data_IF_118453299732
#
_entry.id   IF_118453299732
#
_cell.length_a   1.000
_cell.length_b   1.000
_cell.length_c   1.000
_cell.angle_alpha   90.00
_cell.angle_beta   90.00
_cell.angle_gamma   90.00
#
_symmetry.space_group_name_H-M   'P 1'
#
loop_
_entity.id
_entity.type
_entity.pdbx_description
1 polymer ?
#
# COMPACT_ATOMS: atom_id res chain seq x y z
N UNK A 1 -3.06 -2.20 -1.27
CA UNK A 1 -2.44 -1.34 0.15
C UNK A 1 -3.22 0.61 -0.31
N UNK A 2 -4.05 1.11 0.55
CA UNK A 2 -3.96 2.60 0.80
C UNK A 2 -3.45 3.45 1.49
N UNK A 3 -2.89 4.41 0.38
CA UNK A 3 -2.27 5.70 1.70
C UNK A 3 -3.12 6.88 1.45
N UNK A 4 -3.57 7.23 2.86
CA UNK A 4 -4.34 8.25 3.04
C UNK A 4 -4.28 9.07 4.43
N UNK A 5 -4.99 8.72 5.37
CA UNK A 5 -4.98 9.11 6.77
C UNK A 5 -4.21 8.32 7.23
N UNK A 6 -3.96 7.38 7.22
CA UNK A 6 -3.16 6.20 7.41
C UNK A 6 -2.75 5.03 6.29
N UNK A 7 -2.77 3.53 6.74
CA UNK A 7 -1.74 3.11 5.69
C UNK A 7 -3.17 2.03 5.63
N UNK A 8 -3.60 1.37 4.91
CA UNK A 8 -4.83 0.36 5.04
C UNK A 8 -3.96 -1.06 3.90
N UNK A 9 -4.41 -2.47 4.38
CA UNK A 9 -3.67 -3.14 3.49
C UNK A 9 -5.03 -4.26 3.28
N UNK A 10 -4.95 -5.06 2.28
CA UNK A 10 -5.63 -6.33 1.81
C UNK A 10 -5.09 -7.27 1.17
N UNK A 11 -5.12 -8.69 1.17
CA UNK A 11 -4.55 -9.70 0.71
C UNK A 11 -5.07 -10.33 -0.10
N UNK A 12 -5.63 -10.70 -1.21
CA UNK A 12 -6.21 -12.00 -2.06
C UNK A 12 -5.81 -12.59 -2.97
N UNK A 13 -5.89 -13.94 -2.46
CA UNK A 13 -5.64 -15.56 -3.39
C UNK A 13 -6.38 -15.92 -4.12
N UNK A 14 -6.06 -16.14 -5.74
CA UNK A 14 -7.00 -16.77 -6.48
C UNK A 14 -8.52 -16.09 -6.09
N UNK A 15 -8.24 -14.40 -6.44
CA UNK A 15 -9.72 -14.04 -6.42
C UNK A 15 -10.01 -13.72 -5.21
N UNK A 16 -10.16 -14.11 -4.08
CA UNK A 16 -10.64 -14.30 -2.47
C UNK A 16 -9.65 -13.48 -1.72
N UNK A 17 -10.44 -12.36 -0.89
CA UNK A 17 -10.16 -11.94 0.03
C UNK A 17 -9.31 -12.81 1.39
N UNK A 18 -8.25 -12.53 1.53
CA UNK A 18 -7.45 -13.07 2.81
C UNK A 18 -8.62 -12.32 4.62
N UNK A 19 -9.11 -12.95 4.83
CA UNK A 19 -9.55 -12.16 6.16
C UNK A 19 -8.73 -12.30 7.07
N UNK A 20 -8.60 -11.14 8.20
CA UNK A 20 -8.53 -11.19 9.64
C UNK A 20 -6.89 -10.81 9.22
N UNK A 21 -6.59 -10.30 8.19
CA UNK A 21 -5.18 -9.75 7.99
C UNK A 21 -5.27 -8.24 7.37
N UNK A 22 -4.52 -7.60 8.15
CA UNK A 22 -4.44 -6.34 8.01
C UNK A 22 -2.81 -6.40 8.65
N UNK A 23 -2.24 -6.30 7.27
CA UNK A 23 -0.51 -5.95 7.70
C UNK A 23 -0.46 -4.97 8.34
N UNK A 24 -0.67 -3.52 8.06
CA UNK A 24 -0.72 -1.77 8.58
C UNK A 24 -0.26 -2.10 9.59
N UNK A 25 -1.47 -2.64 10.79
CA UNK A 25 -1.11 -2.62 12.33
C UNK A 25 0.18 -3.37 12.68
N UNK A 26 1.06 -3.82 11.92
CA UNK A 26 2.80 -4.53 12.38
C UNK A 26 3.51 -3.73 12.76
N UNK A 27 4.15 -3.72 13.59
CA UNK A 27 5.34 -3.12 13.31
C UNK A 27 6.34 -2.70 12.45
N UNK A 28 6.86 -1.88 11.95
CA UNK A 28 7.85 -1.48 11.02
C UNK A 28 9.02 -1.41 10.88
N UNK A 29 9.11 0.32 11.23
CA UNK A 29 10.46 0.75 11.78
C UNK A 29 10.33 1.90 13.10
N UNK A 30 11.71 2.40 13.71
CA UNK A 30 11.45 3.63 14.93
C UNK A 30 10.72 3.28 15.91
N UNK A 31 10.14 1.73 16.18
CA UNK A 31 8.90 1.64 17.02
C UNK A 31 7.64 2.02 16.71
N UNK A 32 6.99 2.07 15.70
CA UNK A 32 6.14 2.29 14.56
C UNK A 32 5.38 1.37 13.83
N UNK A 33 4.21 1.35 13.58
CA UNK A 33 3.37 0.99 12.45
C UNK A 33 3.37 1.02 11.40
N UNK A 34 3.30 0.03 10.11
CA UNK A 34 2.76 0.82 9.03
C UNK A 34 1.98 1.77 9.08
N UNK A 35 0.86 2.15 9.45
CA UNK A 35 0.03 2.72 9.57
C UNK A 35 0.53 4.00 9.86
N UNK A 36 1.41 4.30 10.81
CA UNK A 36 1.95 5.68 11.55
C UNK A 36 2.63 6.07 10.37
N UNK A 37 3.49 4.99 10.11
CA UNK A 37 4.66 5.99 9.33
C UNK A 37 4.04 6.31 7.90
N UNK A 38 3.69 5.40 7.45
CA UNK A 38 2.75 5.89 5.89
C UNK A 38 1.36 6.92 6.00
N UNK A 39 0.88 7.49 6.96
CA UNK A 39 -0.22 8.09 7.09
C UNK A 39 0.34 9.38 6.64
N UNK A 40 -0.98 10.46 6.36
CA UNK A 40 -0.69 11.44 6.40
C UNK A 40 -0.27 12.34 7.35
N UNK A 41 -0.37 12.14 8.40
CA UNK A 41 0.56 12.96 9.59
C UNK A 41 1.72 12.83 9.57
N UNK A 42 2.54 11.54 9.19
CA UNK A 42 3.64 11.18 9.06
C UNK A 42 4.00 12.31 7.86
N UNK A 43 3.46 11.87 6.54
CA UNK A 43 4.29 12.68 4.99
C UNK A 43 4.28 14.10 5.18
N UNK A 44 3.44 14.91 6.25
CA UNK A 44 3.50 16.22 6.35
C UNK A 44 4.50 16.59 8.05
N UNK A 45 4.86 16.11 8.31
CA UNK A 45 5.99 15.88 9.35
C UNK A 45 7.11 15.42 8.98
N UNK A 46 7.52 14.33 7.94
CA UNK A 46 8.72 14.29 7.83
C UNK A 46 8.93 14.80 6.46
N UNK A 47 7.77 15.27 5.87
CA UNK A 47 8.83 15.66 4.21
C UNK A 47 8.04 14.51 3.40
N UNK A 48 7.67 15.03 2.22
CA UNK A 48 7.28 14.08 0.85
C UNK A 48 8.51 13.22 0.86
N UNK A 49 10.24 12.98 0.67
CA UNK A 49 10.95 12.56 0.13
C UNK A 49 11.33 11.92 1.16
N UNK A 50 11.44 11.84 2.24
CA UNK A 50 11.29 10.69 2.99
C UNK A 50 10.14 9.91 3.43
N UNK A 51 8.99 10.15 3.46
CA UNK A 51 7.34 9.71 3.98
C UNK A 51 7.50 8.53 2.17
N UNK A 52 8.26 8.69 1.13
CA UNK A 52 8.21 8.16 -0.19
C UNK A 52 9.18 7.01 -0.32
N UNK A 53 10.37 6.82 0.46
CA UNK A 53 11.33 6.43 1.00
C UNK A 53 10.53 5.13 1.86
N UNK A 54 9.84 5.87 2.73
CA UNK A 54 8.97 4.86 3.92
C UNK A 54 8.45 3.73 2.94
N UNK A 55 7.33 4.19 2.05
CA UNK A 55 6.52 3.67 0.78
C UNK A 55 7.11 2.66 0.48
N UNK A 56 8.11 3.23 0.13
CA UNK A 56 9.31 2.28 -1.00
C UNK A 56 9.64 0.86 -0.35
N UNK A 57 10.06 1.19 1.19
CA UNK A 57 10.27 0.07 2.15
C UNK A 57 8.80 -0.42 2.39
N UNK A 58 8.46 -0.18 2.66
CA UNK A 58 6.53 -0.92 3.08
C UNK A 58 6.73 -1.92 1.68
N UNK A 59 6.51 -1.55 0.71
CA UNK A 59 6.35 -2.41 -0.18
C UNK A 59 7.11 -3.15 -0.78
N UNK A 60 8.79 -3.04 -0.27
CA UNK A 60 9.74 -4.38 -0.46
C UNK A 60 9.29 -5.30 0.39
N UNK A 61 8.57 -4.86 1.90
CA UNK A 61 9.07 -5.81 3.37
C UNK A 61 7.64 -6.50 3.30
N UNK A 62 6.61 -5.44 2.73
CA UNK A 62 5.18 -6.61 1.88
C UNK A 62 5.55 -7.69 0.96
N UNK A 63 6.41 -7.22 -0.10
CA UNK A 63 7.24 -9.07 -0.99
C UNK A 63 7.92 -9.82 -0.40
N UNK A 64 8.61 -8.94 0.72
CA UNK A 64 9.75 -10.26 1.62
C UNK A 64 9.06 -11.37 2.58
N UNK A 65 7.46 -11.26 2.78
CA UNK A 65 6.92 -11.85 3.66
C UNK A 65 5.31 -12.17 2.67
N UNK A 66 5.06 -11.56 1.41
CA UNK A 66 4.00 -12.31 1.17
C UNK A 66 4.15 -13.00 -0.81
N UNK A 67 5.31 -12.69 -0.68
CA UNK A 67 5.67 -12.59 -2.37
C UNK A 67 5.05 -12.95 -3.69
N UNK A 68 4.01 -11.36 -3.12
CA UNK A 68 2.85 -11.36 -3.75
C UNK A 68 2.98 -11.18 -5.51
N UNK A 69 2.31 -11.35 -6.26
CA UNK A 69 2.50 -11.47 -7.48
C UNK A 69 2.21 -9.65 -8.56
N UNK A 70 1.14 -9.36 -7.83
CA UNK A 70 1.27 -7.72 -8.29
C UNK A 70 0.62 -6.76 -6.36
N UNK A 71 0.78 -5.67 -6.95
CA UNK A 71 0.29 -4.93 -5.45
C UNK A 71 -0.03 -3.43 -6.35
N UNK A 72 -1.36 -2.92 -5.77
CA UNK A 72 -1.84 -2.38 -6.33
C UNK A 72 -2.22 -1.49 -5.32
N UNK A 73 -1.66 -0.04 -5.76
CA UNK A 73 -1.35 1.16 -4.84
C UNK A 73 -2.56 2.40 -5.19
N UNK A 74 -3.67 2.78 -4.15
CA UNK A 74 -4.56 4.09 -3.93
C UNK A 74 -4.53 4.49 -2.69
N UNK A 75 -5.66 5.32 -2.69
CA UNK A 75 -5.79 6.11 -1.91
C UNK A 75 -5.69 7.93 -1.62
N UNK A 76 -5.93 8.38 -1.28
CA UNK A 76 -5.56 10.09 -1.90
C UNK A 76 -4.20 10.40 -1.36
N UNK A 77 -3.09 9.74 -0.93
CA UNK A 77 -1.62 10.03 -1.19
C UNK A 77 -1.30 9.33 -2.22
N UNK A 78 -2.03 8.27 -2.87
CA UNK A 78 -0.95 7.55 -3.92
C UNK A 78 -0.55 8.42 -5.20
N UNK A 79 -1.04 9.58 -5.18
CA UNK A 79 -0.58 10.43 -6.20
C UNK A 79 0.97 11.38 -6.02
N UNK A 80 1.20 10.93 -4.48
CA UNK A 80 2.38 11.19 -4.40
C UNK A 80 3.57 9.98 -4.69
N UNK A 81 3.09 9.17 -5.19
CA UNK A 81 4.21 7.83 -5.68
C UNK A 81 3.86 7.87 -7.00
N UNK A 82 5.05 6.96 -7.46
CA UNK A 82 4.74 6.28 -8.72
C UNK A 82 5.26 5.33 -8.83
N UNK A 83 4.58 4.67 -9.85
CA UNK A 83 4.64 2.99 -9.91
C UNK A 83 6.20 2.41 -10.62
N UNK A 84 6.99 3.18 -10.85
CA UNK A 84 8.32 3.40 -11.21
C UNK A 84 9.41 2.91 -9.98
N UNK A 85 8.72 3.78 -8.64
CA UNK A 85 9.59 3.21 -7.20
C UNK A 85 9.49 2.45 -6.71
N UNK A 86 8.30 1.01 -7.44
CA UNK A 86 8.27 -0.12 -6.35
C UNK A 86 8.38 -1.09 -7.77
N UNK A 87 8.92 -0.93 -9.13
CA UNK A 87 9.27 -2.16 -9.69
C UNK A 87 7.72 -2.25 -10.54
N UNK A 88 8.36 -3.13 -11.38
CA UNK A 88 7.11 -4.60 -12.95
C UNK A 88 5.73 -4.19 -11.80
N UNK A 89 5.85 -4.97 -10.48
CA UNK A 89 4.85 -5.51 -9.87
C UNK A 89 3.73 -4.39 -9.67
N UNK A 90 4.24 -3.37 -9.41
CA UNK A 90 3.29 -2.12 -8.97
C UNK A 90 2.33 -1.60 -9.81
N UNK A 91 1.09 -1.37 -9.54
CA UNK A 91 0.05 -0.46 -10.33
C UNK A 91 -0.25 0.61 -9.46
N UNK A 92 -0.14 2.10 -9.27
CA UNK A 92 -1.15 2.92 -9.37
C UNK A 92 -2.23 3.02 -9.55
N UNK A 93 -3.53 2.79 -8.43
CA UNK A 93 -4.63 3.08 -9.24
C UNK A 93 -5.03 4.34 -8.84
N UNK A 94 -5.90 4.70 -9.93
CA UNK A 94 -6.25 6.65 -9.70
C UNK A 94 -6.88 7.23 -8.59
N UNK A 95 -7.91 6.48 -8.23
CA UNK A 95 -9.01 6.48 -7.41
C UNK A 95 -9.19 5.60 -6.48
N UNK A 96 -9.65 5.73 -5.08
CA UNK A 96 -9.87 4.50 -4.50
C UNK A 96 -11.28 3.88 -4.84
N UNK A 97 -12.21 4.16 -5.56
CA UNK A 97 -13.20 3.27 -6.38
C UNK A 97 -12.85 1.97 -6.42
N UNK A 98 -11.65 1.86 -7.20
CA UNK A 98 -11.36 0.28 -7.68
C UNK A 98 -11.03 -0.18 -6.16
N UNK A 99 -10.44 0.08 -5.72
CA UNK A 99 -9.73 -0.70 -4.30
C UNK A 99 -10.68 -0.50 -3.45
N UNK A 100 -11.68 0.04 -3.15
CA UNK A 100 -12.66 -0.44 -2.05
C UNK A 100 -13.96 -1.45 -2.27
N UNK A 101 -13.89 -1.63 -3.37
CA UNK A 101 -14.60 -3.11 -3.96
C UNK A 101 -13.38 -3.97 -4.31
N UNK A 102 -12.42 -4.14 -4.28
CA UNK A 102 -11.46 -5.59 -4.57
C UNK A 102 -11.49 -6.39 -5.50
N UNK A 103 -12.90 -6.25 -5.28
CA UNK A 103 -13.25 -7.78 -6.49
C UNK A 103 -12.98 -6.62 -8.14
N UNK A 104 -13.11 -5.25 -7.84
CA UNK A 104 -13.20 -4.58 -9.30
C UNK A 104 -11.48 -4.50 -9.46
N UNK A 105 -10.62 -4.05 -8.69
CA UNK A 105 -9.36 -4.82 -8.70
C UNK A 105 -8.80 -6.07 -9.61
N UNK A 106 -9.13 -6.77 -9.18
CA UNK A 106 -9.33 -8.21 -10.00
C UNK A 106 -9.86 -8.21 -11.12
N UNK A 107 -10.96 -7.79 -11.05
CA UNK A 107 -11.54 -7.83 -12.64
C UNK A 107 -10.66 -6.34 -13.54
N UNK A 108 -9.79 -5.80 -13.27
CA UNK A 108 -8.97 -5.19 -13.99
C UNK A 108 -7.72 -5.99 -14.77
N UNK A 109 -7.11 -6.81 -14.10
CA UNK A 109 -6.58 -7.86 -14.39
C UNK A 109 -6.91 -8.78 -15.67
N UNK A 110 -8.27 -9.24 -15.55
CA UNK A 110 -8.65 -9.81 -16.67
C UNK A 110 -8.82 -8.68 -17.64
#
# INVERSE_FOLDING_TARGET
>A
MTLGTGCGTAVFSDGKLLPHMELSHAPFRKGQTFDILLGNAARKSDGKKKWRRNVMRAVQAFDDFLYFDSIYIGGGNAKHVSAVDFGPKATIVPNTAGILGGIRIWDLED
#
